data_IF_744794702211
#
_entry.id   IF_744794702211
#
_cell.length_a   1.000
_cell.length_b   1.000
_cell.length_c   1.000
_cell.angle_alpha   90.00
_cell.angle_beta   90.00
_cell.angle_gamma   90.00
#
_symmetry.space_group_name_H-M   'P 1'
#
loop_
_entity.id
_entity.type
_entity.pdbx_description
1 polymer ?
#
# COMPACT_ATOMS: atom_id res chain seq x y z
N UNK A 1 -39.75 24.02 57.54
CA UNK A 1 -38.85 22.87 57.36
C UNK A 1 -39.28 22.24 55.73
N UNK A 2 -40.29 22.23 55.17
CA UNK A 2 -40.68 21.88 53.68
C UNK A 2 -40.26 22.56 52.53
N UNK A 3 -39.95 24.22 53.18
CA UNK A 3 -39.31 24.71 51.45
C UNK A 3 -38.25 24.74 51.49
N UNK A 4 -37.40 24.24 52.79
CA UNK A 4 -35.86 24.12 52.79
C UNK A 4 -35.62 22.62 52.00
N UNK A 5 -36.07 21.99 52.12
CA UNK A 5 -36.47 20.29 51.24
C UNK A 5 -37.10 20.03 50.32
N UNK A 6 -37.82 20.97 49.62
CA UNK A 6 -37.70 21.38 48.29
C UNK A 6 -36.77 22.39 47.44
N UNK A 7 -35.95 22.98 47.79
CA UNK A 7 -34.99 23.68 47.31
C UNK A 7 -33.72 22.75 47.16
N UNK A 8 -33.49 22.23 48.22
CA UNK A 8 -32.71 21.18 48.20
C UNK A 8 -33.08 19.76 47.03
N UNK A 9 -33.77 19.54 47.07
CA UNK A 9 -34.09 18.56 45.74
C UNK A 9 -34.30 18.87 44.45
N UNK A 10 -34.69 20.49 44.08
CA UNK A 10 -34.36 20.88 42.25
C UNK A 10 -32.99 21.36 42.86
N UNK A 11 -31.91 21.33 43.61
CA UNK A 11 -30.21 21.68 43.70
C UNK A 11 -29.78 20.56 43.07
N UNK A 12 -30.37 19.03 44.10
CA UNK A 12 -29.67 17.83 43.92
C UNK A 12 -30.11 17.49 42.74
N UNK A 13 -31.15 17.64 41.78
CA UNK A 13 -31.88 17.68 40.21
C UNK A 13 -30.82 18.03 39.83
N UNK A 14 -30.61 19.25 39.75
CA UNK A 14 -29.74 20.26 39.29
C UNK A 14 -28.07 19.85 38.50
N UNK A 15 -27.42 19.33 39.62
CA UNK A 15 -26.53 19.16 40.12
C UNK A 15 -25.99 17.60 39.71
N UNK A 16 -27.14 16.83 39.83
CA UNK A 16 -27.51 15.28 39.07
C UNK A 16 -27.30 15.53 37.75
N UNK A 17 -28.05 16.53 36.87
CA UNK A 17 -28.43 16.58 35.51
C UNK A 17 -27.09 17.00 34.47
N UNK A 18 -26.74 18.29 35.24
CA UNK A 18 -25.39 18.97 35.10
C UNK A 18 -24.20 18.02 34.92
N UNK A 19 -24.34 16.87 36.20
CA UNK A 19 -22.56 15.81 35.90
C UNK A 19 -23.10 15.00 35.38
N UNK A 20 -24.12 14.60 34.70
CA UNK A 20 -24.23 13.31 33.80
C UNK A 20 -24.34 14.09 31.87
N UNK A 21 -24.67 15.71 32.22
CA UNK A 21 -24.39 16.16 30.66
C UNK A 21 -22.93 16.60 30.46
N UNK A 22 -22.29 16.71 31.70
CA UNK A 22 -20.77 16.69 31.23
C UNK A 22 -19.40 15.48 31.03
N UNK A 23 -20.12 14.24 32.62
CA UNK A 23 -19.39 13.09 32.54
C UNK A 23 -19.61 12.31 31.06
N UNK A 24 -21.18 12.37 30.65
CA UNK A 24 -21.59 11.18 29.79
C UNK A 24 -20.48 11.33 28.35
N UNK A 25 -20.48 12.71 27.89
CA UNK A 25 -19.77 12.82 26.52
C UNK A 25 -18.44 12.81 27.40
N UNK A 26 -18.02 13.32 28.23
CA UNK A 26 -15.99 12.83 28.58
C UNK A 26 -15.94 11.45 28.88
N UNK A 27 -16.90 10.27 29.12
CA UNK A 27 -17.02 8.76 28.96
C UNK A 27 -16.92 8.45 27.56
N UNK A 28 -17.50 8.81 26.64
CA UNK A 28 -17.63 8.41 25.75
C UNK A 28 -16.84 8.93 25.04
N UNK A 29 -16.62 10.07 24.76
CA UNK A 29 -15.31 10.21 24.36
C UNK A 29 -13.72 9.59 24.58
N UNK A 30 -13.31 9.31 25.61
CA UNK A 30 -12.28 8.86 26.38
C UNK A 30 -12.48 7.16 26.15
N UNK A 31 -13.92 6.57 26.04
CA UNK A 31 -13.92 5.30 25.64
C UNK A 31 -13.53 5.31 24.00
N UNK A 32 -14.15 5.97 23.02
CA UNK A 32 -13.70 6.10 21.82
C UNK A 32 -12.25 6.33 21.37
N UNK A 33 -11.95 7.08 22.36
CA UNK A 33 -9.97 7.77 22.27
C UNK A 33 -9.46 6.10 22.58
N UNK A 34 -9.84 5.17 23.93
CA UNK A 34 -9.07 4.45 23.98
C UNK A 34 -9.58 2.89 23.33
N UNK A 35 -10.66 2.86 22.69
CA UNK A 35 -11.15 2.12 21.58
C UNK A 35 -10.39 1.97 20.27
N UNK A 36 -9.92 3.09 19.74
CA UNK A 36 -9.80 3.81 18.27
C UNK A 36 -7.78 2.85 18.23
N UNK A 37 -7.37 2.88 19.52
CA UNK A 37 -5.72 2.23 19.30
C UNK A 37 -5.46 0.39 19.36
N UNK A 38 -6.98 0.33 20.08
CA UNK A 38 -6.93 -1.49 19.83
C UNK A 38 -7.68 -1.78 18.71
N UNK A 39 -8.38 -1.49 17.96
CA UNK A 39 -9.06 -1.11 16.58
C UNK A 39 -7.62 -1.03 15.54
N UNK A 40 -6.71 -0.19 15.41
CA UNK A 40 -5.81 0.09 14.49
C UNK A 40 -5.15 -0.88 15.18
N UNK A 41 -4.81 -1.51 15.76
CA UNK A 41 -3.45 -2.55 16.18
C UNK A 41 -4.19 -4.01 15.82
N UNK A 42 -5.19 -4.01 16.04
CA UNK A 42 -5.38 -5.29 15.41
C UNK A 42 -5.78 -5.57 14.11
N UNK A 43 -6.48 -4.24 13.45
CA UNK A 43 -6.58 -4.42 11.87
C UNK A 43 -5.14 -4.35 11.06
N UNK A 44 -3.65 -3.91 11.92
CA UNK A 44 -2.32 -4.30 11.63
C UNK A 44 -2.50 -5.80 11.26
N UNK A 45 -2.64 -6.20 12.81
CA UNK A 45 -2.07 -7.76 12.03
C UNK A 45 -3.18 -8.62 11.12
N UNK A 46 -3.60 -8.30 10.50
CA UNK A 46 -4.30 -8.83 9.11
C UNK A 46 -3.82 -8.25 8.11
N UNK A 47 -3.77 -7.38 8.32
CA UNK A 47 -3.13 -6.04 6.98
C UNK A 47 -1.41 -7.07 6.55
N UNK A 48 -0.64 -7.29 8.03
CA UNK A 48 0.32 -8.12 8.04
C UNK A 48 0.86 -8.95 7.20
N UNK A 49 -0.44 -9.68 6.65
CA UNK A 49 -0.62 -11.38 6.42
C UNK A 49 -1.40 -11.17 4.77
N UNK A 50 -1.89 -10.18 4.10
CA UNK A 50 -2.72 -10.05 3.25
C UNK A 50 -2.43 -10.02 2.22
N UNK A 51 -3.49 -10.61 0.76
CA UNK A 51 -2.49 -10.73 -0.83
C UNK A 51 -2.27 -8.82 -0.73
N UNK A 52 -2.93 -8.17 0.08
CA UNK A 52 -3.23 -6.76 -0.36
C UNK A 52 -2.47 -5.83 0.69
N UNK A 53 -1.56 -4.93 -0.07
CA UNK A 53 -0.93 -4.20 1.08
C UNK A 53 -2.18 -2.98 1.78
N UNK A 54 -2.89 -3.42 2.50
CA UNK A 54 -3.99 -2.46 2.88
C UNK A 54 -3.69 -1.51 4.10
N UNK A 55 -4.06 0.34 3.54
CA UNK A 55 -3.52 1.10 4.12
C UNK A 55 -5.11 1.42 4.84
N UNK A 56 -5.22 1.66 5.88
CA UNK A 56 -6.58 1.92 6.36
C UNK A 56 -6.52 3.47 6.67
N UNK A 57 -7.78 4.45 6.58
CA UNK A 57 -8.07 5.33 6.47
C UNK A 57 -9.14 5.60 6.81
N UNK A 58 -8.91 7.37 8.24
CA UNK A 58 -10.60 6.74 8.56
C UNK A 58 -11.69 8.17 8.06
N UNK A 59 -11.21 8.63 7.26
CA UNK A 59 -11.97 9.90 5.75
C UNK A 59 -11.51 9.24 4.42
N UNK A 60 -12.14 9.70 3.25
CA UNK A 60 -12.12 9.14 2.04
C UNK A 60 -11.89 10.85 1.39
N UNK A 61 -10.64 11.49 1.35
CA UNK A 61 -11.13 13.06 0.37
C UNK A 61 -11.69 13.38 -0.56
N UNK A 62 -12.85 11.75 -0.58
CA UNK A 62 -13.75 11.99 -2.15
C UNK A 62 -14.86 10.99 -1.49
N UNK A 63 -15.75 11.20 -1.61
CA UNK A 63 -16.95 9.70 -1.89
C UNK A 63 -16.39 8.56 -2.28
N UNK A 64 -16.22 7.61 -1.71
CA UNK A 64 -15.55 6.45 -2.19
C UNK A 64 -16.36 5.38 -1.84
N UNK A 65 -16.68 4.60 -2.48
CA UNK A 65 -17.60 3.20 -2.24
C UNK A 65 -16.59 1.83 -2.31
N UNK A 66 -17.50 1.44 -1.53
CA UNK A 66 -16.46 -0.40 -1.55
C UNK A 66 -16.73 -1.37 -2.48
N UNK A 67 -15.32 -1.88 -3.55
CA UNK A 67 -15.52 -2.53 -4.39
C UNK A 67 -16.03 -3.83 -4.38
N UNK A 68 -16.61 -4.74 -2.65
CA UNK A 68 -16.87 -5.59 -2.77
C UNK A 68 -18.75 -5.38 -2.33
N UNK A 69 -19.12 -4.35 -2.01
CA UNK A 69 -20.53 -3.97 -1.48
C UNK A 69 -20.81 -3.12 -2.02
N UNK A 70 -20.44 -2.22 -2.72
CA UNK A 70 -20.46 -1.18 -3.63
C UNK A 70 -21.36 -0.13 -2.70
N UNK A 71 -21.39 -0.49 -1.24
CA UNK A 71 -22.13 0.93 -0.67
C UNK A 71 -20.62 1.95 -0.29
N UNK A 72 -21.01 2.91 -0.19
CA UNK A 72 -20.40 4.48 0.27
C UNK A 72 -19.66 3.60 1.70
N UNK A 73 -18.41 3.99 1.23
CA UNK A 73 -16.82 3.91 2.94
C UNK A 73 -17.46 5.03 3.57
N UNK A 74 -17.35 4.90 4.77
CA UNK A 74 -17.81 5.87 6.06
C UNK A 74 -16.16 5.41 7.00
N UNK A 75 -15.73 3.92 6.78
CA UNK A 75 -14.49 3.95 7.53
C UNK A 75 -13.97 2.89 6.82
N UNK A 76 -12.95 2.61 5.99
CA UNK A 76 -12.34 1.15 5.37
C UNK A 76 -10.69 1.57 5.12
N UNK A 77 -10.39 0.79 4.76
CA UNK A 77 -9.06 0.58 3.84
C UNK A 77 -8.94 0.52 2.19
N UNK A 78 -7.98 1.22 1.49
CA UNK A 78 -7.44 0.84 0.11
C UNK A 78 -6.16 0.12 0.56
N UNK A 79 -6.61 -0.60 -0.59
CA UNK A 79 -5.14 -1.03 -1.14
C UNK A 79 -3.36 -0.08 -1.87
N UNK A 80 -2.66 0.04 -1.63
CA UNK A 80 -1.27 0.89 -2.01
C UNK A 80 -0.99 -0.03 -3.11
N UNK A 81 -0.94 -1.11 -3.07
CA UNK A 81 -1.17 -1.48 -4.55
C UNK A 81 -1.91 -1.34 -6.09
N UNK A 82 -3.05 -1.79 -5.26
CA UNK A 82 -4.08 -1.74 -6.23
C UNK A 82 -5.44 -0.97 -6.43
N UNK A 83 -5.59 -0.16 -5.55
CA UNK A 83 -5.83 0.80 -5.46
C UNK A 83 -7.87 0.43 -4.94
N UNK A 84 -7.62 -0.77 -4.91
CA UNK A 84 -9.39 -1.63 -4.08
C UNK A 84 -9.24 -1.02 -2.88
N UNK A 85 -10.59 -0.59 -2.70
CA UNK A 85 -11.81 0.18 -1.71
C UNK A 85 -12.49 -0.68 -0.87
N UNK A 86 -11.91 -1.18 0.05
CA UNK A 86 -12.95 -1.98 0.94
C UNK A 86 -13.12 -1.41 2.45
N UNK A 87 -14.54 -1.37 2.44
CA UNK A 87 -14.92 -1.23 3.58
C UNK A 87 -14.55 -2.10 5.14
N UNK A 88 -14.44 -1.73 6.41
CA UNK A 88 -14.11 -2.42 7.33
C UNK A 88 -14.49 -4.13 7.43
N UNK A 89 -15.81 -3.85 7.05
CA UNK A 89 -16.59 -5.49 7.49
C UNK A 89 -15.77 -5.87 5.67
N UNK A 90 -15.71 -5.40 5.08
CA UNK A 90 -15.24 -6.05 3.56
C UNK A 90 -14.02 -6.37 3.15
N UNK A 91 -13.19 -5.85 4.14
CA UNK A 91 -11.50 -5.91 3.94
C UNK A 91 -11.33 -7.57 3.72
N UNK A 92 -11.46 -8.34 4.29
CA UNK A 92 -11.06 -9.69 4.53
C UNK A 92 -12.16 -10.44 3.20
N UNK A 93 -12.89 -10.18 2.80
CA UNK A 93 -13.81 -10.30 1.36
C UNK A 93 -12.78 -10.18 0.24
N UNK A 94 -12.44 -8.74 0.18
CA UNK A 94 -11.76 -8.20 -0.89
C UNK A 94 -10.50 -8.75 -0.88
N UNK A 95 -9.79 -8.70 0.02
CA UNK A 95 -8.37 -9.56 0.20
C UNK A 95 -8.48 -11.20 -0.50
N UNK A 96 -9.39 -11.50 -0.14
CA UNK A 96 -10.04 -13.64 -0.22
C UNK A 96 -10.31 -13.44 -2.18
N UNK A 97 -11.50 -12.44 -2.23
CA UNK A 97 -11.77 -12.44 -3.17
C UNK A 97 -11.34 -11.77 -4.63
N UNK A 98 -10.61 -10.60 -4.37
CA UNK A 98 -10.32 -9.86 -5.59
C UNK A 98 -8.83 -10.30 -5.68
N UNK A 99 -8.27 -10.12 -6.78
CA UNK A 99 -6.71 -10.30 -7.25
C UNK A 99 -6.34 -9.08 -6.48
N UNK A 100 -5.03 -8.77 -5.75
CA UNK A 100 -4.21 -7.68 -5.71
C UNK A 100 -3.53 -7.68 -7.06
N UNK A 101 -3.41 -6.35 -7.29
CA UNK A 101 -3.00 -5.79 -8.69
C UNK A 101 -3.56 -5.37 -9.49
N UNK A 102 -5.41 -5.49 -9.49
CA UNK A 102 -6.14 -4.97 -10.69
C UNK A 102 -7.07 -3.70 -9.99
N UNK A 103 -6.66 -2.51 -11.09
CA UNK A 103 -6.75 -0.85 -10.28
C UNK A 103 -8.11 -0.86 -11.00
N UNK A 104 -9.09 -0.69 -9.91
CA UNK A 104 -10.50 -0.38 -10.46
C UNK A 104 -10.87 1.30 -9.91
N UNK A 105 -11.00 1.95 -11.13
CA UNK A 105 -11.43 3.69 -11.13
C UNK A 105 -12.92 3.96 -11.35
N UNK A 106 -12.78 4.73 -10.74
CA UNK A 106 -14.40 5.19 -11.20
C UNK A 106 -14.19 6.91 -11.77
N UNK A 107 -14.79 6.94 -12.77
CA UNK A 107 -14.87 7.68 -13.59
C UNK A 107 -16.29 8.31 -14.51
N UNK A 108 -16.57 9.31 -13.94
CA UNK A 108 -18.11 9.58 -14.54
C UNK A 108 -19.35 8.81 -14.13
N UNK A 109 -19.31 7.88 -13.52
CA UNK A 109 -20.13 7.23 -12.93
C UNK A 109 -19.99 5.69 -13.35
N UNK A 110 -18.79 5.49 -14.19
CA UNK A 110 -18.70 3.84 -15.01
C UNK A 110 -17.30 3.75 -14.28
N UNK A 111 -17.21 2.09 -13.88
CA UNK A 111 -16.35 1.63 -13.57
C UNK A 111 -15.37 1.23 -14.62
N UNK A 112 -14.24 1.81 -14.58
CA UNK A 112 -13.19 1.48 -15.16
C UNK A 112 -11.89 0.04 -14.82
N UNK A 113 -11.86 -1.00 -15.55
CA UNK A 113 -10.50 -1.75 -15.29
C UNK A 113 -9.36 -0.88 -16.26
N UNK A 114 -8.19 -0.54 -15.01
CA UNK A 114 -6.73 -0.76 -15.15
C UNK A 114 -6.19 -1.14 -15.39
N UNK A 115 -5.40 -1.66 -16.25
CA UNK A 115 -4.37 -2.86 -16.26
C UNK A 115 -3.35 -1.79 -15.72
N UNK A 116 -2.55 -2.66 -14.07
CA UNK A 116 -1.53 -2.25 -13.55
C UNK A 116 -0.40 -1.82 -14.19
N UNK A 117 0.14 -2.56 -15.24
CA UNK A 117 1.25 -2.55 -15.77
C UNK A 117 1.58 -1.93 -16.57
N UNK A 118 0.88 -1.92 -17.99
CA UNK A 118 0.69 -0.54 -18.64
C UNK A 118 -0.18 0.18 -18.55
N UNK A 119 -1.05 0.64 -17.52
CA UNK A 119 -2.13 1.48 -17.41
C UNK A 119 -2.88 2.03 -18.21
N UNK A 120 -2.92 1.08 -18.60
CA UNK A 120 -3.86 1.10 -20.13
C UNK A 120 -5.69 0.99 -19.21
N UNK A 121 -6.22 1.98 -19.62
CA UNK A 121 -7.45 1.93 -19.06
C UNK A 121 -8.94 1.39 -19.72
N UNK A 122 -9.58 0.94 -19.27
CA UNK A 122 -10.60 0.07 -20.33
C UNK A 122 -11.81 0.14 -19.62
N UNK A 123 -13.25 0.84 -20.07
CA UNK A 123 -14.45 0.57 -19.53
C UNK A 123 -14.90 -0.96 -19.56
N UNK A 124 -15.90 -1.14 -18.18
CA UNK A 124 -16.11 -2.59 -18.13
C UNK A 124 -16.63 -2.99 -19.20
N UNK A 125 -17.90 -2.07 -20.10
CA UNK A 125 -18.51 -2.74 -20.86
C UNK A 125 -17.38 -3.08 -22.02
N UNK A 126 -16.37 -2.15 -22.12
CA UNK A 126 -15.33 -1.96 -23.47
C UNK A 126 -14.38 -3.35 -23.32
N UNK A 127 -14.16 -4.42 -22.32
CA UNK A 127 -13.26 -5.27 -21.82
C UNK A 127 -13.31 -6.46 -22.48
N UNK A 128 -14.52 -6.80 -22.75
CA UNK A 128 -14.80 -7.66 -24.11
C UNK A 128 -14.55 -8.21 -25.32
N UNK A 129 -14.48 -6.60 -25.71
CA UNK A 129 -14.21 -6.31 -27.22
C UNK A 129 -12.60 -6.16 -27.53
N UNK A 130 -12.01 -5.77 -26.65
CA UNK A 130 -10.40 -6.48 -26.84
C UNK A 130 -9.93 -7.39 -27.01
N UNK A 131 -8.80 -7.72 -28.65
CA UNK A 131 -9.38 -8.74 -29.12
C UNK A 131 -7.38 -9.06 -28.16
N UNK A 132 -6.81 -8.67 -27.99
CA UNK A 132 -5.53 -8.13 -26.64
C UNK A 132 -5.27 -8.79 -25.18
N UNK A 133 -6.96 -8.83 -25.09
CA UNK A 133 -7.24 -9.16 -23.75
C UNK A 133 -6.47 -9.61 -22.69
N UNK A 134 -5.34 -10.65 -23.28
CA UNK A 134 -4.30 -11.36 -22.28
C UNK A 134 -2.66 -10.88 -22.35
N UNK A 135 -2.49 -10.11 -23.42
CA UNK A 135 -1.25 -9.55 -24.15
C UNK A 135 -1.14 -7.70 -23.12
N UNK A 136 -0.27 -7.61 -22.36
CA UNK A 136 0.56 -6.65 -21.58
C UNK A 136 1.63 -6.15 -22.39
N UNK A 137 1.84 -5.42 -22.60
CA UNK A 137 3.21 -4.78 -23.22
C UNK A 137 3.84 -3.87 -21.79
N UNK A 138 3.15 -3.45 -20.71
CA UNK A 138 3.78 -3.04 -19.42
C UNK A 138 4.04 -1.93 -19.61
N UNK A 139 3.34 -1.17 -20.94
CA UNK A 139 3.57 0.87 -21.27
C UNK A 139 4.44 0.97 -21.03
N UNK A 140 4.46 2.39 -20.47
CA UNK A 140 5.51 3.53 -20.76
C UNK A 140 6.42 2.87 -19.73
N UNK A 141 6.14 2.39 -18.40
CA UNK A 141 7.30 1.96 -17.49
C UNK A 141 8.20 0.67 -17.83
N UNK A 142 7.90 -0.23 -18.86
CA UNK A 142 8.73 -1.72 -19.24
C UNK A 142 9.75 -1.36 -19.46
N UNK A 143 11.04 -0.36 -19.37
CA UNK A 143 12.09 -0.84 -19.18
C UNK A 143 12.58 -0.31 -17.79
N UNK A 144 11.45 0.23 -16.52
CA UNK A 144 11.86 -0.13 -15.36
C UNK A 144 11.24 -1.14 -14.88
N UNK A 145 10.09 -1.92 -14.74
CA UNK A 145 9.38 -2.42 -14.05
C UNK A 145 10.02 -3.90 -14.32
N UNK A 146 10.22 -4.56 -13.25
CA UNK A 146 10.64 -6.38 -13.22
C UNK A 146 9.53 -6.85 -13.05
N UNK A 147 9.27 -7.49 -14.90
CA UNK A 147 8.13 -8.04 -14.96
C UNK A 147 8.01 -9.36 -14.44
N UNK A 148 6.73 -9.89 -13.72
CA UNK A 148 6.56 -11.05 -13.26
C UNK A 148 6.98 -12.25 -13.64
N UNK A 149 7.31 -12.19 -15.41
CA UNK A 149 7.39 -13.72 -15.63
C UNK A 149 9.34 -13.77 -15.73
N UNK A 150 9.70 -12.71 -15.45
CA UNK A 150 11.18 -12.68 -15.76
C UNK A 150 11.77 -13.27 -14.15
N UNK A 151 10.80 -13.09 -13.09
CA UNK A 151 10.55 -13.26 -11.45
C UNK A 151 10.35 -15.11 -11.45
N UNK A 152 9.66 -15.19 -12.08
CA UNK A 152 9.13 -16.86 -12.43
C UNK A 152 10.00 -17.79 -13.33
N UNK A 153 10.74 -17.21 -14.52
CA UNK A 153 11.75 -17.87 -14.94
C UNK A 153 13.01 -18.25 -14.09
N UNK A 154 13.12 -17.02 -13.05
CA UNK A 154 14.44 -17.35 -11.79
C UNK A 154 14.30 -17.83 -11.15
N UNK A 155 13.01 -17.71 -10.65
CA UNK A 155 12.98 -18.90 -9.80
C UNK A 155 12.73 -20.50 -9.83
N UNK A 156 12.69 -20.58 -11.47
CA UNK A 156 12.93 -21.98 -11.97
C UNK A 156 14.43 -22.29 -12.29
N UNK A 157 15.09 -21.13 -12.17
CA UNK A 157 16.66 -21.60 -12.25
C UNK A 157 17.65 -22.56 -11.02
N UNK A 158 17.82 -23.23 -11.11
CA UNK A 158 18.45 -24.10 -9.87
C UNK A 158 19.74 -24.11 -10.02
N UNK A 159 20.46 -23.39 -11.11
CA UNK A 159 22.22 -22.98 -11.14
C UNK A 159 21.71 -21.22 -11.10
N UNK A 160 22.85 -20.86 -10.35
CA UNK A 160 22.81 -19.25 -9.94
C UNK A 160 24.31 -18.73 -11.30
N UNK A 161 24.34 -18.99 -12.42
CA UNK A 161 25.39 -18.44 -13.33
C UNK A 161 24.52 -17.37 -13.61
N UNK A 162 25.42 -16.46 -13.55
CA UNK A 162 25.14 -14.58 -14.02
C UNK A 162 24.77 -14.42 -15.54
N UNK A 163 25.77 -15.60 -16.49
CA UNK A 163 25.11 -15.70 -17.82
C UNK A 163 23.60 -15.73 -18.39
N UNK A 164 23.14 -16.44 -17.41
CA UNK A 164 21.64 -16.74 -17.87
C UNK A 164 20.56 -15.70 -17.31
N UNK A 165 20.86 -14.84 -16.12
CA UNK A 165 20.11 -13.63 -15.99
C UNK A 165 20.34 -12.48 -17.29
N UNK A 166 21.88 -12.85 -17.88
CA UNK A 166 21.55 -12.05 -19.01
C UNK A 166 21.11 -11.59 -20.43
N UNK A 167 20.94 -13.68 -20.24
CA UNK A 167 19.78 -13.92 -21.53
C UNK A 167 18.53 -14.10 -21.26
N UNK A 168 17.97 -13.74 -20.18
CA UNK A 168 16.36 -13.60 -19.55
C UNK A 168 16.29 -12.15 -19.79
N UNK A 169 17.29 -11.25 -19.30
CA UNK A 169 16.69 -9.65 -19.68
C UNK A 169 16.60 -9.25 -21.04
N UNK A 170 18.02 -10.15 -22.24
CA UNK A 170 17.34 -9.86 -23.07
C UNK A 170 15.86 -9.89 -23.73
N UNK A 171 15.02 -10.94 -23.12
CA UNK A 171 13.78 -10.85 -23.48
C UNK A 171 12.83 -10.03 -22.84
N UNK A 172 13.69 -9.24 -21.67
CA UNK A 172 12.97 -7.93 -21.31
C UNK A 172 12.70 -6.84 -22.62
N UNK A 173 13.73 -6.58 -23.60
CA UNK A 173 14.15 -5.72 -24.37
C UNK A 173 15.22 -4.89 -24.24
N UNK A 174 15.28 -4.57 -25.53
CA UNK A 174 16.69 -3.65 -25.38
C UNK A 174 16.65 -2.50 -24.73
N UNK A 175 17.41 -2.33 -24.03
CA UNK A 175 17.80 -0.91 -22.31
C UNK A 175 16.68 -1.15 -21.69
N UNK A 176 16.84 -2.66 -21.12
CA UNK A 176 15.65 -3.24 -19.50
C UNK A 176 16.55 -2.42 -18.42
N UNK A 177 16.18 -1.39 -17.99
CA UNK A 177 17.26 -0.92 -16.78
C UNK A 177 16.10 -0.88 -15.41
N UNK A 178 15.74 -2.35 -14.45
CA UNK A 178 15.27 -2.36 -13.74
C UNK A 178 15.59 -0.99 -12.74
N UNK A 179 14.66 -0.65 -11.93
CA UNK A 179 14.51 0.54 -10.88
C UNK A 179 14.11 -0.11 -9.38
N UNK A 180 15.25 -0.38 -8.40
CA UNK A 180 14.94 -0.40 -7.49
C UNK A 180 14.45 0.62 -6.29
N UNK A 181 13.06 1.07 -5.46
CA UNK A 181 13.23 1.53 -5.19
C UNK A 181 13.03 1.11 -3.27
N UNK A 182 14.09 2.25 -2.81
CA UNK A 182 14.54 2.23 -1.22
C UNK A 182 13.78 2.90 -0.69
N UNK A 183 12.90 3.39 0.26
CA UNK A 183 12.24 5.05 1.01
C UNK A 183 12.43 4.08 2.37
N UNK A 184 12.84 5.63 3.37
CA UNK A 184 12.68 5.21 4.83
C UNK A 184 11.51 6.06 4.99
N UNK A 185 10.42 5.49 5.68
CA UNK A 185 9.20 5.93 5.81
C UNK A 185 9.07 6.55 7.34
N UNK A 186 9.79 6.50 8.12
CA UNK A 186 10.55 6.82 9.45
C UNK A 186 10.88 8.35 9.55
N UNK A 187 11.86 8.55 8.21
CA UNK A 187 12.37 9.83 8.18
C UNK A 187 11.84 11.06 7.36
N UNK A 188 11.75 11.92 7.39
CA UNK A 188 11.15 13.48 7.05
C UNK A 188 9.95 13.23 7.40
N UNK A 189 8.71 14.08 6.52
CA UNK A 189 7.42 14.35 6.90
C UNK A 189 6.22 13.87 7.02
N UNK A 190 7.11 12.35 7.26
CA UNK A 190 5.56 10.63 7.39
C UNK A 190 4.98 10.60 6.09
N UNK A 191 5.99 11.79 4.99
CA UNK A 191 4.68 11.46 3.81
C UNK A 191 5.61 10.26 3.00
N UNK A 192 6.65 9.08 3.66
CA UNK A 192 7.13 7.89 2.71
C UNK A 192 6.31 6.88 2.54
N UNK A 193 5.39 6.35 3.10
CA UNK A 193 4.16 5.45 2.73
C UNK A 193 3.47 5.89 1.71
N UNK A 194 2.49 7.58 1.43
CA UNK A 194 2.34 7.98 0.75
C UNK A 194 3.28 7.70 -1.43
N UNK A 195 4.33 7.81 -0.96
CA UNK A 195 5.58 7.90 -1.96
C UNK A 195 5.62 6.12 -2.11
N UNK A 196 5.96 5.35 -1.10
CA UNK A 196 6.11 4.13 -1.93
C UNK A 196 4.73 3.55 -2.38
N UNK A 197 3.60 4.02 -1.57
CA UNK A 197 2.21 3.46 -2.15
C UNK A 197 2.29 4.02 -4.20
N UNK A 198 2.61 5.03 -3.84
CA UNK A 198 2.83 5.56 -5.64
C UNK A 198 3.66 4.59 -6.58
N UNK A 199 5.04 4.38 -5.82
CA UNK A 199 5.63 3.59 -6.86
C UNK A 199 5.75 2.05 -6.53
N UNK A 200 4.61 1.64 -6.15
CA UNK A 200 3.67 0.11 -6.10
C UNK A 200 2.59 0.06 -6.87
N UNK A 201 1.84 1.33 -7.18
CA UNK A 201 1.29 1.39 -8.07
C UNK A 201 1.65 1.33 -9.68
N UNK A 202 3.21 1.73 -9.65
CA UNK A 202 3.82 2.27 -11.19
C UNK A 202 4.83 1.27 -11.27
N UNK A 203 5.00 0.33 -10.39
CA UNK A 203 6.20 -0.52 -10.09
C UNK A 203 5.55 -2.17 -10.03
N UNK A 204 6.58 -3.13 -10.06
CA UNK A 204 6.40 -4.53 -9.42
C UNK A 204 6.70 -3.92 -8.03
N UNK A 205 5.71 -4.03 -6.88
CA UNK A 205 5.83 -4.22 -5.38
C UNK A 205 7.37 -4.62 -5.18
N UNK A 206 7.64 -6.22 -5.62
CA UNK A 206 8.71 -6.40 -5.39
C UNK A 206 10.08 -5.46 -5.80
N UNK A 207 10.34 -4.69 -6.28
CA UNK A 207 11.09 -3.67 -6.33
C UNK A 207 10.79 -2.38 -5.18
N UNK A 208 9.84 -2.35 -4.58
CA UNK A 208 9.56 -0.93 -3.78
C UNK A 208 9.75 -1.89 -2.37
N UNK A 209 10.83 -1.08 -1.52
CA UNK A 209 10.82 -1.68 -0.28
C UNK A 209 11.19 -0.60 0.55
N UNK A 210 10.49 -0.58 2.03
CA UNK A 210 10.20 0.26 3.14
C UNK A 210 11.75 -0.59 3.99
N UNK A 211 12.39 0.43 4.19
CA UNK A 211 13.89 0.45 5.17
C UNK A 211 13.45 0.87 6.28
N UNK A 212 12.51 0.76 6.79
CA UNK A 212 11.73 0.54 8.17
C UNK A 212 11.87 -0.53 8.59
N UNK A 213 11.12 -0.97 7.83
CA UNK A 213 10.49 -2.74 7.96
C UNK A 213 11.67 -3.92 7.15
N UNK A 214 12.36 -3.54 6.67
CA UNK A 214 13.64 -4.20 5.63
C UNK A 214 14.52 -3.67 5.42
N UNK A 215 15.68 -3.89 6.04
CA UNK A 215 16.85 -3.55 6.24
C UNK A 215 17.67 -3.67 4.79
N UNK A 216 18.49 -2.35 3.99
CA UNK A 216 18.79 -2.22 3.06
C UNK A 216 19.86 -3.09 2.27
N UNK A 217 20.38 -4.79 3.20
CA UNK A 217 20.81 -5.43 2.88
C UNK A 217 19.75 -6.63 1.92
N UNK A 218 18.84 -6.82 2.98
CA UNK A 218 17.88 -7.61 2.49
C UNK A 218 17.58 -7.54 1.12
N UNK A 219 16.79 -5.67 1.41
CA UNK A 219 16.47 -5.30 -0.32
C UNK A 219 17.32 -5.72 -1.47
N UNK A 220 18.70 -5.60 -0.91
CA UNK A 220 19.65 -5.16 -2.45
C UNK A 220 20.08 -6.91 -2.80
N UNK A 221 19.30 -7.96 -1.90
CA UNK A 221 19.87 -9.07 -2.63
C UNK A 221 18.91 -9.53 -3.85
N UNK A 222 17.86 -8.43 -4.02
CA UNK A 222 17.23 -8.30 -5.55
C UNK A 222 17.88 -8.37 -6.64
N UNK A 223 19.22 -7.62 -6.34
CA UNK A 223 20.15 -6.69 -7.13
C UNK A 223 20.73 -8.23 -7.87
N UNK A 224 21.11 -8.89 -7.04
CA UNK A 224 22.10 -10.77 -7.38
C UNK A 224 21.26 -11.30 -8.15
N UNK A 225 19.94 -11.36 -8.49
CA UNK A 225 19.06 -12.25 -9.37
C UNK A 225 18.87 -11.26 -10.56
N UNK A 226 19.64 -9.95 -10.79
CA UNK A 226 19.29 -9.31 -12.06
C UNK A 226 20.65 -9.27 -12.82
N UNK A 227 20.64 -8.52 -13.94
CA UNK A 227 21.48 -8.69 -14.63
C UNK A 227 22.58 -7.54 -13.98
N UNK A 228 23.72 -7.90 -14.35
CA UNK A 228 25.11 -6.79 -14.35
C UNK A 228 24.71 -6.09 -14.65
N UNK A 229 24.70 -4.86 -14.19
CA UNK A 229 25.43 -3.10 -14.67
C UNK A 229 24.02 -2.73 -15.57
N UNK A 230 23.02 -3.88 -15.40
CA UNK A 230 21.38 -2.93 -15.82
C UNK A 230 20.95 -2.07 -14.26
N UNK A 231 20.93 -1.91 -13.04
CA UNK A 231 19.84 -2.23 -11.99
C UNK A 231 20.27 -0.68 -11.73
N UNK A 232 19.26 -0.12 -11.21
CA UNK A 232 19.19 1.17 -10.69
C UNK A 232 18.68 1.43 -9.60
N UNK A 233 18.75 2.13 -8.44
CA UNK A 233 18.92 2.19 -7.12
C UNK A 233 18.26 3.49 -7.03
N UNK A 234 16.58 3.73 -6.42
CA UNK A 234 16.68 5.23 -5.62
C UNK A 234 16.33 5.18 -4.50
N UNK A 235 17.32 6.13 -3.96
CA UNK A 235 16.62 6.10 -2.42
C UNK A 235 16.25 7.75 -2.12
N UNK A 236 15.20 7.11 -1.40
CA UNK A 236 14.48 7.84 -1.22
C UNK A 236 14.03 8.35 0.35
N UNK A 237 15.07 9.42 0.75
CA UNK A 237 15.24 9.45 2.37
C UNK A 237 16.15 11.19 2.33
N UNK A 238 16.70 11.19 3.88
CA UNK A 238 17.92 12.27 4.12
C UNK A 238 19.17 11.74 4.00
N UNK A 239 20.09 12.28 4.46
CA UNK A 239 21.28 12.07 4.11
C UNK A 239 21.76 10.51 4.90
N UNK A 240 21.34 10.69 5.93
CA UNK A 240 21.38 9.39 7.35
C UNK A 240 20.80 8.20 5.96
N UNK A 241 19.88 8.37 5.66
CA UNK A 241 19.11 6.71 5.06
C UNK A 241 19.96 6.49 3.58
N UNK A 242 20.59 7.52 2.94
CA UNK A 242 21.48 7.56 1.80
C UNK A 242 22.71 7.24 2.27
N UNK A 243 23.19 7.66 3.45
CA UNK A 243 24.66 6.56 4.09
C UNK A 243 24.10 5.05 4.44
N UNK A 244 23.33 5.13 5.08
CA UNK A 244 23.09 3.72 5.99
C UNK A 244 22.83 2.44 4.24
N UNK A 245 22.16 3.21 3.29
CA UNK A 245 22.09 2.30 1.75
C UNK A 245 23.72 1.97 1.42
N UNK A 246 24.26 3.39 1.15
CA UNK A 246 25.90 3.48 0.44
C UNK A 246 26.75 2.42 1.65
N UNK A 247 26.54 2.38 2.36
CA UNK A 247 27.17 1.14 3.72
C UNK A 247 27.08 -0.44 3.51
N UNK A 248 25.44 -0.32 2.95
CA UNK A 248 25.25 -1.84 2.58
C UNK A 248 25.75 -2.15 1.43
N UNK A 249 25.75 -1.31 0.43
CA UNK A 249 26.41 -1.59 -1.07
C UNK A 249 27.49 -1.96 -0.96
N UNK A 250 28.64 -1.52 -0.06
CA UNK A 250 29.74 -1.50 0.26
C UNK A 250 29.83 -2.91 0.53
N UNK A 251 29.33 -3.25 1.75
CA UNK A 251 29.05 -4.40 2.36
C UNK A 251 28.77 -5.95 1.33
N UNK A 252 27.73 -5.76 0.79
CA UNK A 252 27.38 -6.72 -0.51
C UNK A 252 28.68 -7.48 -1.69
N UNK A 253 29.98 -5.93 -1.21
CA UNK A 253 30.82 -5.63 -2.77
C UNK A 253 29.87 -6.23 -4.13
N UNK A 254 28.50 -5.39 -4.12
CA UNK A 254 28.16 -4.74 -5.75
C UNK A 254 29.10 -4.36 -6.59
N UNK A 255 29.58 -4.67 -7.70
CA UNK A 255 30.43 -3.93 -8.52
C UNK A 255 29.00 -2.60 -9.05
N UNK A 256 29.31 -1.35 -8.49
CA UNK A 256 28.63 -0.10 -9.44
C UNK A 256 29.76 0.08 -10.34
N UNK A 257 29.70 -0.97 -11.40
CA UNK A 257 30.17 -0.29 -13.06
C UNK A 257 29.10 0.43 -13.62
#
# INVERSE_FOLDING_TARGET
MEYITEELEEYWTLLLWTTVAVLVPVLITLWCSFQRPKRKVMLQGLFRKGKHGWHYTDLFNKPTYCCVCSQPILQGAFCDCCGICADEECIQRADRNLPCKEIITQNDGEFCHRCIWCQSTVHDDCQSSLKDRDLCDLGEFRSVIIPPYYLFQVNKLYCRHPDEYSKLAALCGSGWTPVLVLANTRSGNNMGDVLLGEFRTLLNPVQVFDLSELPPSKALQLCTILPPGSVRVLVCGGDGTVGWVLDAIDTMKLKME
#
